data_IF_410072128849
#
_entry.id   IF_410072128849
#
_cell.length_a   1.000
_cell.length_b   1.000
_cell.length_c   1.000
_cell.angle_alpha   90.00
_cell.angle_beta   90.00
_cell.angle_gamma   90.00
#
_symmetry.space_group_name_H-M   'P 1'
#
loop_
_entity.id
_entity.type
_entity.pdbx_description
1 polymer ?
#
# COMPACT_ATOMS: atom_id res chain seq x y z
N UNK A 1 8.07 36.66 -35.76
CA UNK A 1 6.76 35.88 -34.94
C UNK A 1 6.54 34.89 -36.81
N UNK A 2 7.48 33.85 -36.82
CA UNK A 2 6.02 32.81 -36.00
C UNK A 2 6.76 31.44 -36.69
N UNK A 3 7.86 30.73 -35.32
CA UNK A 3 8.03 29.62 -35.23
C UNK A 3 7.53 28.79 -33.70
N UNK A 4 6.51 27.71 -34.42
CA UNK A 4 6.13 26.83 -33.83
C UNK A 4 5.20 26.00 -34.64
N UNK A 5 6.11 24.81 -34.68
CA UNK A 5 5.40 23.29 -35.23
C UNK A 5 6.80 22.55 -36.31
N UNK A 6 7.71 21.67 -35.37
CA UNK A 6 7.99 20.17 -35.54
C UNK A 6 8.16 19.63 -34.94
N UNK A 7 7.48 18.44 -34.18
CA UNK A 7 7.89 16.89 -34.07
C UNK A 7 6.62 16.18 -33.70
N UNK A 8 6.67 15.86 -34.71
CA UNK A 8 5.68 13.88 -34.88
C UNK A 8 5.80 13.72 -35.79
N UNK A 9 5.70 12.41 -36.17
CA UNK A 9 4.97 11.55 -36.66
C UNK A 9 6.88 10.75 -36.96
N UNK A 10 7.17 9.50 -36.70
CA UNK A 10 7.92 8.02 -37.36
C UNK A 10 8.25 7.48 -36.37
N UNK A 11 6.91 6.12 -36.09
CA UNK A 11 6.55 5.22 -36.84
C UNK A 11 5.57 4.27 -36.49
N UNK A 12 4.66 4.26 -37.07
CA UNK A 12 3.20 3.15 -36.27
C UNK A 12 3.22 2.21 -37.74
N UNK A 13 3.07 1.30 -37.46
CA UNK A 13 2.45 -0.05 -38.22
C UNK A 13 3.25 -1.15 -37.56
N UNK A 14 2.51 -2.45 -37.19
CA UNK A 14 0.90 -2.62 -37.63
C UNK A 14 0.04 -3.30 -36.29
N UNK A 15 -1.13 -3.40 -36.34
CA UNK A 15 -2.39 -3.66 -35.63
C UNK A 15 -2.77 -5.70 -36.47
N UNK A 16 -2.57 -6.22 -35.69
CA UNK A 16 -3.87 -7.52 -35.82
C UNK A 16 -4.49 -7.86 -34.62
N UNK A 17 -6.23 -8.29 -34.94
CA UNK A 17 -6.96 -8.41 -33.64
C UNK A 17 -7.37 -10.14 -33.47
N UNK A 18 -7.40 -9.69 -31.85
CA UNK A 18 -8.05 -11.07 -31.87
C UNK A 18 -8.62 -10.57 -30.23
N UNK A 19 -10.00 -10.59 -30.02
CA UNK A 19 -11.03 -10.39 -29.18
C UNK A 19 -10.91 -11.81 -28.41
N UNK A 20 -10.62 -11.71 -27.18
CA UNK A 20 -10.83 -13.17 -26.47
C UNK A 20 -10.66 -12.77 -25.00
N UNK A 21 -12.11 -13.14 -24.20
CA UNK A 21 -12.11 -12.85 -23.08
C UNK A 21 -11.20 -13.46 -22.06
N UNK A 22 -10.53 -13.18 -21.32
CA UNK A 22 -9.55 -13.37 -20.38
C UNK A 22 -9.55 -12.60 -19.07
N UNK A 23 -10.12 -13.54 -17.81
CA UNK A 23 -10.07 -13.19 -16.77
C UNK A 23 -8.71 -13.95 -16.29
N UNK A 24 -7.57 -13.34 -16.25
CA UNK A 24 -6.40 -14.24 -15.26
C UNK A 24 -5.43 -12.97 -14.77
N UNK A 25 -4.56 -13.12 -13.80
CA UNK A 25 -3.58 -12.98 -13.11
C UNK A 25 -2.61 -12.57 -14.31
N UNK A 26 -2.24 -11.07 -13.71
CA UNK A 26 -0.62 -10.74 -13.81
C UNK A 26 0.40 -11.15 -13.33
N UNK A 27 0.94 -12.23 -14.26
CA UNK A 27 2.11 -12.96 -13.88
C UNK A 27 2.84 -12.67 -15.34
N UNK A 28 3.74 -11.49 -15.23
CA UNK A 28 4.98 -11.85 -16.67
C UNK A 28 5.78 -12.42 -16.35
N UNK A 29 6.30 -13.46 -17.19
CA UNK A 29 8.00 -13.67 -16.91
C UNK A 29 8.29 -13.15 -17.78
N UNK A 30 9.68 -13.23 -17.06
CA UNK A 30 10.97 -13.41 -17.82
C UNK A 30 12.37 -13.47 -16.72
N UNK A 31 13.20 -14.15 -16.69
CA UNK A 31 14.20 -14.38 -16.07
C UNK A 31 15.88 -13.75 -16.04
N UNK A 32 16.10 -13.27 -15.47
CA UNK A 32 18.30 -13.41 -15.83
C UNK A 32 18.95 -13.53 -14.54
N UNK A 33 19.02 -14.94 -14.44
CA UNK A 33 20.29 -15.26 -14.07
C UNK A 33 21.14 -14.32 -12.92
N UNK A 34 21.05 -15.32 -11.50
CA UNK A 34 22.27 -15.00 -10.14
C UNK A 34 23.62 -15.60 -10.67
N UNK A 35 24.12 -14.88 -10.42
CA UNK A 35 25.69 -15.20 -9.79
C UNK A 35 25.78 -15.29 -8.01
N UNK A 36 25.41 -16.46 -7.48
CA UNK A 36 25.28 -16.55 -5.93
C UNK A 36 26.80 -17.62 -5.85
N UNK A 37 27.87 -16.97 -4.83
CA UNK A 37 29.30 -17.40 -3.98
C UNK A 37 28.81 -18.19 -3.03
N UNK A 38 29.64 -19.81 -3.12
CA UNK A 38 28.76 -20.74 -2.32
C UNK A 38 29.32 -20.07 -0.49
N UNK A 39 27.92 -20.23 0.79
CA UNK A 39 28.16 -20.12 1.54
C UNK A 39 28.70 -21.58 2.31
N UNK A 40 29.69 -21.31 3.21
CA UNK A 40 30.43 -22.66 3.88
C UNK A 40 29.82 -22.81 5.04
N UNK A 41 29.81 -24.28 5.03
CA UNK A 41 28.70 -25.24 6.16
C UNK A 41 29.50 -24.95 7.22
N UNK A 42 28.63 -25.40 8.66
CA UNK A 42 28.60 -24.72 9.54
C UNK A 42 27.72 -25.97 10.61
N UNK A 43 28.80 -27.17 11.71
CA UNK A 43 28.51 -28.31 11.77
C UNK A 43 27.67 -27.92 13.14
N UNK A 44 26.42 -29.18 13.73
CA UNK A 44 25.24 -29.52 14.63
C UNK A 44 26.14 -29.56 15.48
N UNK A 45 24.75 -29.45 16.66
CA UNK A 45 24.39 -29.74 18.07
C UNK A 45 24.51 -29.88 19.06
N UNK A 46 22.66 -29.08 19.26
CA UNK A 46 22.86 -28.95 21.04
C UNK A 46 21.40 -29.53 21.35
N UNK A 47 21.61 -30.64 22.03
CA UNK A 47 20.03 -31.76 22.66
C UNK A 47 19.50 -30.82 23.81
N UNK A 48 18.14 -30.87 23.67
CA UNK A 48 17.18 -29.78 24.55
C UNK A 48 16.91 -31.06 25.35
N UNK A 49 16.77 -30.98 26.51
CA UNK A 49 16.86 -32.38 27.74
C UNK A 49 15.39 -31.07 28.03
N UNK A 50 14.21 -31.92 28.11
CA UNK A 50 13.10 -31.44 27.78
C UNK A 50 12.82 -31.87 29.57
N UNK A 51 12.36 -30.80 30.35
CA UNK A 51 11.50 -30.74 31.29
C UNK A 51 9.81 -30.67 31.23
N UNK A 52 9.41 -31.63 31.61
CA UNK A 52 7.57 -30.79 31.32
C UNK A 52 6.92 -29.58 32.72
N UNK A 53 7.22 -28.91 32.06
CA UNK A 53 6.50 -27.46 32.96
C UNK A 53 5.33 -28.45 33.11
N UNK A 54 4.24 -27.93 34.22
CA UNK A 54 2.76 -28.25 34.05
C UNK A 54 2.41 -26.69 33.34
N UNK A 55 1.50 -26.97 32.40
CA UNK A 55 0.72 -25.55 31.55
C UNK A 55 -0.30 -25.36 32.66
N UNK A 56 -0.05 -24.17 32.82
CA UNK A 56 -0.82 -22.88 33.38
C UNK A 56 -2.25 -22.83 32.80
N UNK A 57 -2.82 -22.78 33.62
CA UNK A 57 -4.31 -21.99 32.69
C UNK A 57 -5.22 -21.34 32.16
N UNK A 58 -3.90 -20.12 31.71
CA UNK A 58 -4.06 -19.20 31.13
C UNK A 58 -3.32 -19.39 29.57
N UNK A 59 -2.81 -20.45 29.06
CA UNK A 59 -2.08 -20.66 27.68
C UNK A 59 -3.46 -20.78 26.70
N UNK A 60 -4.64 -21.29 27.05
CA UNK A 60 -5.15 -21.23 25.70
C UNK A 60 -6.14 -20.19 25.34
N UNK A 61 -6.45 -18.98 26.39
CA UNK A 61 -6.66 -17.55 26.57
C UNK A 61 -5.85 -16.96 25.42
N UNK A 62 -4.66 -16.71 25.87
CA UNK A 62 -3.46 -15.82 25.21
C UNK A 62 -3.37 -16.74 23.61
N UNK A 63 -3.47 -17.55 23.20
CA UNK A 63 -3.41 -18.56 22.05
C UNK A 63 -4.52 -17.50 21.43
N UNK A 64 -6.12 -17.52 21.73
CA UNK A 64 -7.30 -16.92 20.61
C UNK A 64 -6.56 -15.32 20.83
N UNK A 65 -6.11 -14.70 22.05
CA UNK A 65 -5.56 -13.01 21.97
C UNK A 65 -4.87 -13.02 20.38
N UNK A 66 -4.03 -13.74 20.41
CA UNK A 66 -3.26 -13.56 19.05
C UNK A 66 -3.80 -14.25 17.84
N UNK A 67 -4.89 -14.81 17.88
CA UNK A 67 -5.51 -15.25 16.64
C UNK A 67 -6.30 -14.16 16.17
N UNK A 68 -6.85 -13.26 16.93
CA UNK A 68 -7.36 -11.84 15.98
C UNK A 68 -7.01 -11.16 16.18
N UNK A 69 -5.73 -10.83 16.48
CA UNK A 69 -4.50 -9.68 16.10
C UNK A 69 -4.14 -10.62 14.65
N UNK A 70 -3.86 -11.40 14.70
CA UNK A 70 -3.57 -12.31 13.25
C UNK A 70 -4.11 -12.43 12.32
N UNK A 71 -5.50 -12.59 12.34
CA UNK A 71 -6.36 -12.50 11.61
C UNK A 71 -6.55 -11.13 10.75
N UNK A 72 -6.97 -9.85 11.55
CA UNK A 72 -6.68 -8.42 11.06
C UNK A 72 -5.26 -7.81 10.51
N UNK A 73 -4.09 -8.36 11.11
CA UNK A 73 -3.07 -7.93 10.09
C UNK A 73 -2.41 -9.01 8.80
N UNK A 74 -3.16 -10.01 8.88
CA UNK A 74 -3.82 -10.73 7.29
C UNK A 74 -4.33 -10.19 6.62
N UNK A 75 -5.65 -9.45 7.26
CA UNK A 75 -6.34 -9.07 6.43
C UNK A 75 -6.02 -7.65 5.85
N UNK A 76 -5.28 -6.71 6.30
CA UNK A 76 -4.08 -5.75 6.10
C UNK A 76 -3.28 -5.96 5.31
N UNK A 77 -2.39 -7.02 5.23
CA UNK A 77 -1.43 -7.27 4.52
C UNK A 77 -2.12 -7.74 2.94
N UNK A 78 -2.72 -8.17 3.11
CA UNK A 78 -3.57 -8.32 1.82
C UNK A 78 -4.17 -7.53 1.07
N UNK A 79 -4.92 -7.04 2.27
CA UNK A 79 -6.00 -5.81 0.92
C UNK A 79 -5.05 -4.65 0.74
N UNK A 80 -4.12 -4.41 1.47
CA UNK A 80 -3.29 -3.23 1.24
C UNK A 80 -2.01 -4.00 0.26
N UNK A 81 -1.65 -4.84 0.03
CA UNK A 81 -1.00 -6.02 -0.51
C UNK A 81 0.11 -5.35 -0.75
N UNK A 82 1.15 -5.07 -1.71
CA UNK A 82 2.49 -4.70 -2.09
C UNK A 82 3.18 -3.70 -0.63
N UNK A 83 2.52 -2.75 -1.12
CA UNK A 83 2.73 -1.26 0.28
C UNK A 83 3.04 -1.61 1.10
N UNK A 84 2.01 -2.62 2.31
CA UNK A 84 2.07 -2.94 3.61
C UNK A 84 3.28 -3.94 3.36
N UNK A 85 3.25 -5.00 2.52
CA UNK A 85 4.72 -5.70 2.16
C UNK A 85 6.11 -5.38 2.43
N UNK A 86 5.96 -4.12 1.82
CA UNK A 86 7.30 -3.33 1.44
C UNK A 86 7.65 -2.40 2.96
N UNK A 87 6.50 -2.34 3.59
CA UNK A 87 6.49 -1.35 4.86
C UNK A 87 7.09 -2.35 5.70
N UNK A 88 7.02 -4.19 5.90
CA UNK A 88 7.68 -5.05 6.24
C UNK A 88 9.08 -5.20 5.76
N UNK A 89 9.76 -4.55 4.98
CA UNK A 89 11.14 -4.95 4.27
C UNK A 89 10.92 -6.27 3.00
N UNK A 90 9.94 -6.51 2.65
CA UNK A 90 10.00 -7.38 1.28
C UNK A 90 9.68 -6.68 0.20
N UNK A 91 10.78 -7.03 -0.68
CA UNK A 91 10.82 -6.19 -2.02
C UNK A 91 10.99 -7.22 -3.33
N UNK A 92 10.51 -6.84 -4.46
CA UNK A 92 10.50 -7.45 -5.45
C UNK A 92 9.72 -8.92 -5.64
N UNK A 93 10.44 -10.11 -5.70
CA UNK A 93 9.15 -11.41 -5.62
C UNK A 93 9.12 -11.12 -4.25
N UNK A 94 9.87 -11.14 -3.60
CA UNK A 94 9.09 -11.40 -2.05
C UNK A 94 8.05 -10.96 -1.59
N UNK A 95 8.02 -9.41 -1.94
CA UNK A 95 7.05 -8.79 -1.90
C UNK A 95 5.84 -9.35 -2.43
N UNK A 96 5.99 -10.19 -3.39
CA UNK A 96 4.32 -10.70 -3.86
C UNK A 96 4.50 -12.12 -3.31
N UNK A 97 5.34 -12.54 -2.88
CA UNK A 97 5.18 -14.16 -1.93
C UNK A 97 4.60 -13.43 -0.52
N UNK A 98 4.66 -12.47 0.30
CA UNK A 98 4.18 -12.42 0.78
C UNK A 98 2.88 -11.96 1.22
N UNK A 99 2.52 -11.33 0.42
CA UNK A 99 1.55 -10.61 0.24
C UNK A 99 0.15 -12.05 -0.30
N UNK A 100 0.96 -12.88 -1.26
CA UNK A 100 0.14 -13.93 -1.66
C UNK A 100 -0.37 -15.08 -0.21
N UNK A 101 1.00 -14.87 0.43
CA UNK A 101 0.93 -16.17 1.55
C UNK A 101 -0.23 -15.14 2.48
N UNK A 102 -0.52 -13.88 2.82
CA UNK A 102 -1.40 -13.66 3.95
C UNK A 102 -2.97 -13.34 3.53
N UNK A 103 -3.06 -13.55 2.07
CA UNK A 103 -4.35 -13.66 1.16
C UNK A 103 -4.81 -15.18 1.82
N UNK A 104 -3.44 -15.94 1.47
CA UNK A 104 -4.08 -17.48 1.53
C UNK A 104 -4.25 -18.35 2.90
N UNK A 105 -3.91 -16.89 3.60
CA UNK A 105 -4.04 -17.26 5.39
C UNK A 105 -5.39 -16.81 5.80
N UNK A 106 -5.79 -16.00 5.14
CA UNK A 106 -7.37 -15.43 5.05
C UNK A 106 -8.28 -16.86 4.33
N UNK A 107 -7.69 -16.88 3.44
CA UNK A 107 -8.97 -18.37 3.34
C UNK A 107 -8.91 -19.23 3.54
N UNK A 108 -7.95 -19.34 4.56
CA UNK A 108 -8.02 -21.06 5.69
C UNK A 108 -8.53 -19.60 6.70
N UNK A 109 -8.07 -18.75 7.68
CA UNK A 109 -8.41 -18.39 8.73
C UNK A 109 -10.41 -18.13 9.01
N UNK A 110 -10.31 -16.63 8.00
CA UNK A 110 -11.30 -16.72 7.87
C UNK A 110 -12.69 -17.24 7.21
N UNK A 111 -12.04 -17.65 6.06
CA UNK A 111 -13.44 -18.29 5.41
C UNK A 111 -13.66 -20.16 5.47
N UNK A 112 -12.44 -20.76 6.10
CA UNK A 112 -12.77 -22.18 6.43
C UNK A 112 -12.25 -22.62 4.80
N UNK A 113 -11.57 -22.63 4.46
CA UNK A 113 -11.36 -22.83 3.46
C UNK A 113 -9.96 -23.08 2.73
N UNK A 114 -9.67 -24.25 1.79
CA UNK A 114 -8.45 -24.57 1.62
C UNK A 114 -7.14 -23.61 0.91
N UNK A 115 -6.32 -23.35 1.70
CA UNK A 115 -5.18 -22.17 0.75
C UNK A 115 -4.91 -22.04 -0.90
N UNK A 116 -5.19 -23.49 -1.25
CA UNK A 116 -5.09 -23.72 -2.38
C UNK A 116 -6.43 -23.45 -3.44
N UNK A 117 -7.66 -23.05 -2.82
CA UNK A 117 -8.78 -22.77 -3.50
C UNK A 117 -8.53 -21.13 -4.18
N UNK A 118 -8.56 -21.35 -5.44
CA UNK A 118 -8.42 -20.50 -6.22
C UNK A 118 -9.55 -19.34 -6.50
N UNK A 119 -10.83 -19.80 -6.46
CA UNK A 119 -11.79 -18.80 -6.48
C UNK A 119 -12.05 -18.47 -4.94
N UNK A 120 -11.62 -18.72 -3.62
CA UNK A 120 -11.32 -18.25 -2.60
C UNK A 120 -11.15 -16.95 -2.51
N UNK A 121 -9.59 -17.22 -3.11
CA UNK A 121 -8.47 -16.45 -3.09
C UNK A 121 -8.08 -15.26 -4.10
N UNK A 122 -9.40 -15.13 -5.02
CA UNK A 122 -9.79 -14.31 -5.83
C UNK A 122 -10.45 -13.08 -5.59
N UNK A 123 -11.80 -13.93 -4.20
CA UNK A 123 -12.59 -13.11 -3.93
C UNK A 123 -11.63 -12.72 -2.43
N UNK A 124 -11.03 -12.78 -1.76
CA UNK A 124 -10.23 -12.26 -0.46
C UNK A 124 -9.23 -10.96 -1.79
N UNK A 125 -8.55 -11.56 -2.96
CA UNK A 125 -7.99 -10.27 -3.29
C UNK A 125 -8.89 -9.34 -3.90
N UNK A 126 -10.05 -9.24 -4.39
CA UNK A 126 -11.05 -8.72 -4.88
C UNK A 126 -11.45 -7.76 -4.06
N UNK A 127 -11.54 -8.26 -2.36
CA UNK A 127 -11.95 -7.32 -1.21
C UNK A 127 -13.22 -7.58 -1.57
N UNK A 128 -14.21 -8.26 -1.62
CA UNK A 128 -15.55 -8.86 -1.89
C UNK A 128 -16.01 -8.44 -0.45
N UNK A 129 -17.43 -7.41 -0.37
CA UNK A 129 -17.72 -7.55 1.08
C UNK A 129 -18.46 -8.57 1.93
N UNK A 130 -18.38 -9.75 1.38
CA UNK A 130 -18.25 -10.91 2.23
C UNK A 130 -17.65 -11.69 2.78
N UNK A 131 -16.22 -11.30 1.98
CA UNK A 131 -15.02 -11.57 2.56
C UNK A 131 -14.77 -10.46 3.91
N UNK A 132 -14.95 -9.55 3.55
CA UNK A 132 -15.52 -8.51 5.07
C UNK A 132 -15.74 -8.76 5.81
N UNK A 133 -16.53 -9.06 5.91
CA UNK A 133 -17.61 -9.03 6.57
C UNK A 133 -17.55 -10.71 7.51
N UNK A 134 -16.62 -12.06 6.72
CA UNK A 134 -16.38 -13.28 7.36
C UNK A 134 -14.90 -12.91 7.92
N UNK A 135 -14.04 -11.85 7.53
CA UNK A 135 -12.85 -11.49 8.69
C UNK A 135 -13.25 -11.28 9.82
N UNK A 136 -14.49 -9.95 9.76
CA UNK A 136 -15.20 -9.40 10.80
C UNK A 136 -15.96 -10.29 11.87
N UNK A 137 -16.39 -11.07 11.66
CA UNK A 137 -17.56 -11.88 12.21
C UNK A 137 -16.20 -13.42 13.02
N UNK A 138 -15.26 -13.26 12.77
CA UNK A 138 -13.85 -14.09 13.11
C UNK A 138 -13.07 -13.40 14.28
N UNK A 139 -13.00 -12.18 14.08
CA UNK A 139 -12.27 -11.25 15.00
C UNK A 139 -13.65 -10.77 16.24
N UNK A 140 -15.00 -10.60 16.06
CA UNK A 140 -15.76 -10.72 17.21
C UNK A 140 -15.53 -11.67 17.93
N UNK A 141 -15.72 -13.01 16.96
CA UNK A 141 -15.51 -13.83 18.14
C UNK A 141 -14.44 -14.18 19.08
N UNK A 142 -13.31 -14.13 18.52
CA UNK A 142 -11.93 -14.51 18.65
C UNK A 142 -11.12 -13.27 19.64
N UNK A 143 -11.58 -12.09 19.18
CA UNK A 143 -11.07 -10.85 20.22
C UNK A 143 -11.49 -10.29 21.34
N UNK A 144 -10.87 -10.28 22.56
CA UNK A 144 -11.02 -9.60 23.49
C UNK A 144 -11.70 -8.75 23.56
N UNK A 145 -12.88 -8.91 24.33
CA UNK A 145 -13.47 -7.47 24.94
C UNK A 145 -12.88 -5.87 24.57
N UNK A 146 -12.00 -5.58 24.86
CA UNK A 146 -11.10 -4.10 25.47
C UNK A 146 -10.32 -4.13 23.96
N UNK A 147 -10.54 -5.05 22.90
CA UNK A 147 -9.85 -4.98 21.60
C UNK A 147 -10.79 -4.64 20.53
N UNK A 148 -11.62 -5.37 20.80
CA UNK A 148 -12.82 -5.91 19.96
C UNK A 148 -13.47 -4.76 19.01
N UNK A 149 -13.70 -3.88 19.92
CA UNK A 149 -14.19 -2.71 18.83
C UNK A 149 -13.33 -2.02 17.81
N UNK A 150 -11.80 -1.68 18.27
CA UNK A 150 -11.01 -1.24 17.36
C UNK A 150 -10.78 -2.00 16.33
N UNK A 151 -10.47 -3.53 16.64
CA UNK A 151 -10.14 -4.24 15.05
C UNK A 151 -11.02 -4.60 14.27
N UNK A 152 -12.81 -4.70 14.76
CA UNK A 152 -13.85 -4.26 14.17
C UNK A 152 -14.01 -3.42 13.25
N UNK A 153 -13.66 -2.74 13.86
CA UNK A 153 -14.02 -0.92 12.76
C UNK A 153 -12.66 -0.77 12.07
N UNK A 154 -11.44 -1.14 12.22
CA UNK A 154 -10.45 -1.33 11.67
C UNK A 154 -10.29 -2.17 10.09
N UNK A 155 -10.88 -3.53 9.92
CA UNK A 155 -10.82 -4.44 8.86
C UNK A 155 -11.73 -3.88 7.97
N UNK A 156 -12.93 -3.39 7.90
CA UNK A 156 -13.75 -2.41 7.05
C UNK A 156 -13.27 -1.21 6.56
N UNK A 157 -12.90 -0.40 7.47
CA UNK A 157 -12.01 1.03 6.90
C UNK A 157 -10.93 0.41 5.88
N UNK A 158 -10.21 -0.76 6.23
CA UNK A 158 -9.08 -1.35 5.89
C UNK A 158 -9.25 -1.21 3.88
N UNK A 159 -10.78 -2.05 4.56
CA UNK A 159 -11.16 -2.26 3.31
C UNK A 159 -11.67 -1.66 2.24
N UNK A 160 -11.89 -0.94 2.49
CA UNK A 160 -12.83 1.02 1.86
C UNK A 160 -11.07 1.12 0.96
N UNK A 161 -10.06 1.79 2.18
CA UNK A 161 -9.38 2.44 1.83
C UNK A 161 -8.51 1.74 0.93
N UNK A 162 -8.40 0.44 0.93
CA UNK A 162 -7.47 0.00 0.02
C UNK A 162 -8.33 -0.71 -1.27
N UNK A 163 -9.47 -0.80 -1.53
CA UNK A 163 -9.95 -0.62 -2.72
C UNK A 163 -10.47 0.52 -3.63
N UNK A 164 -10.36 1.40 -2.63
CA UNK A 164 -9.62 3.41 -3.44
C UNK A 164 -8.55 2.88 -3.72
N UNK A 165 -7.39 2.87 -3.11
CA UNK A 165 -5.89 2.76 -3.44
C UNK A 165 -5.55 1.80 -5.04
N UNK A 166 -6.69 0.67 -4.69
CA UNK A 166 -6.10 -0.13 -5.83
C UNK A 166 -7.04 -0.06 -7.06
N UNK A 167 -8.32 0.87 -7.08
CA UNK A 167 -8.58 1.73 -8.41
C UNK A 167 -8.03 2.82 -8.63
N UNK A 168 -7.55 3.66 -8.09
CA UNK A 168 -6.34 4.96 -8.24
C UNK A 168 -4.95 4.25 -8.78
N UNK A 169 -4.62 2.81 -8.60
CA UNK A 169 -3.34 2.44 -8.96
C UNK A 169 -3.76 2.10 -10.31
N UNK A 170 -4.84 1.56 -10.35
CA UNK A 170 -5.00 1.04 -11.76
C UNK A 170 -5.84 1.85 -13.21
N UNK A 171 -6.47 2.99 -12.65
CA UNK A 171 -6.54 4.55 -12.67
C UNK A 171 -5.48 4.95 -13.65
N UNK A 172 -4.04 5.20 -12.69
CA UNK A 172 -3.06 5.42 -12.61
C UNK A 172 -2.43 4.65 -14.28
N UNK A 173 -2.02 3.20 -13.55
CA UNK A 173 -1.82 2.59 -15.02
C UNK A 173 -2.15 2.83 -16.38
N UNK A 174 -3.37 2.92 -16.36
CA UNK A 174 -4.15 2.84 -17.83
C UNK A 174 -3.87 4.40 -18.09
N UNK A 175 -3.95 5.82 -17.42
CA UNK A 175 -2.97 7.07 -18.06
C UNK A 175 -1.66 6.60 -18.54
N UNK A 176 -0.62 6.33 -17.98
CA UNK A 176 0.70 6.15 -17.88
C UNK A 176 0.42 5.10 -19.40
N UNK A 177 -0.08 3.74 -19.96
CA UNK A 177 -0.06 3.53 -20.63
C UNK A 177 -0.50 3.72 -22.38
N UNK A 178 -1.93 4.92 -21.64
CA UNK A 178 -2.68 5.20 -22.86
C UNK A 178 -2.10 6.17 -24.06
N UNK A 179 -2.54 5.96 -25.04
CA UNK A 179 -2.67 6.94 -26.25
C UNK A 179 -2.59 8.03 -26.26
N UNK A 180 -3.67 8.17 -25.77
CA UNK A 180 -4.33 9.32 -25.29
C UNK A 180 -4.99 9.42 -23.67
N UNK A 181 -4.08 10.41 -22.99
CA UNK A 181 -3.95 10.20 -21.86
C UNK A 181 -5.17 10.88 -21.23
N UNK A 182 -5.56 12.11 -22.29
CA UNK A 182 -6.61 13.36 -21.79
C UNK A 182 -7.99 12.04 -21.24
N UNK A 183 -8.31 11.13 -22.50
CA UNK A 183 -9.11 10.26 -22.64
C UNK A 183 -9.60 9.05 -21.36
N UNK A 184 -7.90 8.89 -20.97
CA UNK A 184 -7.68 7.74 -19.72
C UNK A 184 -7.87 8.78 -18.29
N UNK A 185 -7.70 10.15 -18.24
CA UNK A 185 -7.58 10.46 -17.41
C UNK A 185 -9.12 10.48 -17.14
N UNK A 186 -9.82 11.33 -18.15
CA UNK A 186 -11.28 11.27 -17.76
C UNK A 186 -12.20 10.66 -17.52
N UNK A 187 -11.63 9.03 -17.99
CA UNK A 187 -12.37 8.02 -17.59
C UNK A 187 -11.71 7.24 -16.31
N UNK A 188 -10.77 7.53 -15.94
CA UNK A 188 -10.22 7.10 -14.51
C UNK A 188 -10.32 8.23 -13.10
N UNK A 189 -11.11 9.89 -13.50
CA UNK A 189 -11.15 10.47 -12.54
C UNK A 189 -11.87 10.73 -11.29
N UNK A 190 -12.89 9.66 -11.17
CA UNK A 190 -13.42 9.71 -10.25
C UNK A 190 -12.70 8.44 -9.13
N UNK A 191 -11.92 7.45 -9.93
CA UNK A 191 -11.26 6.78 -9.20
C UNK A 191 -10.14 7.50 -8.40
N UNK A 192 -9.24 8.29 -9.07
CA UNK A 192 -8.02 8.88 -8.63
C UNK A 192 -8.23 9.57 -7.76
N UNK A 193 -9.60 9.72 -7.84
CA UNK A 193 -9.62 11.32 -6.33
C UNK A 193 -10.94 11.10 -4.98
N UNK A 194 -11.06 9.64 -5.23
CA UNK A 194 -11.49 9.19 -3.82
C UNK A 194 -10.95 8.92 -2.93
N UNK A 195 -11.39 9.31 -1.86
CA UNK A 195 -10.79 9.82 -0.87
C UNK A 195 -11.22 8.67 0.68
N UNK A 196 -12.31 8.51 0.75
CA UNK A 196 -13.61 8.67 1.48
C UNK A 196 -13.29 7.41 2.26
N UNK A 197 -12.99 6.46 1.99
CA UNK A 197 -12.54 5.35 2.42
C UNK A 197 -11.41 5.57 3.32
N UNK A 198 -10.10 6.13 2.81
CA UNK A 198 -9.00 6.92 3.64
C UNK A 198 -9.36 7.51 4.23
N UNK A 199 -10.10 8.65 3.96
CA UNK A 199 -10.46 9.60 5.39
C UNK A 199 -11.10 8.79 6.68
N UNK A 200 -11.85 7.75 6.36
CA UNK A 200 -12.92 6.99 7.60
C UNK A 200 -11.74 6.25 8.15
N UNK A 201 -10.76 5.84 7.55
CA UNK A 201 -9.50 5.25 8.11
C UNK A 201 -8.70 6.09 9.17
N UNK A 202 -8.45 6.90 8.38
CA UNK A 202 -7.84 7.97 8.89
C UNK A 202 -8.54 9.01 10.40
N UNK A 203 -9.67 9.01 10.47
CA UNK A 203 -10.63 9.38 11.28
C UNK A 203 -10.57 8.36 12.34
N UNK A 204 -10.39 7.00 12.16
CA UNK A 204 -10.55 5.95 13.27
C UNK A 204 -9.23 6.54 14.54
N UNK A 205 -9.74 6.36 15.92
CA UNK A 205 -8.62 7.12 17.07
C UNK A 205 -7.33 6.08 17.08
N UNK A 206 -7.42 5.27 16.46
CA UNK A 206 -6.35 3.96 16.60
C UNK A 206 -5.00 4.40 16.16
N UNK A 207 -3.84 4.42 16.88
CA UNK A 207 -2.46 4.23 16.54
C UNK A 207 -2.28 3.30 14.76
N UNK A 208 -3.20 1.59 15.39
CA UNK A 208 -2.98 0.79 13.98
C UNK A 208 -3.68 1.88 12.23
N UNK A 209 -4.35 1.90 12.76
CA UNK A 209 -5.64 2.32 11.94
C UNK A 209 -4.85 3.74 10.81
N UNK A 210 -3.70 4.47 11.92
CA UNK A 210 -2.98 5.68 11.44
C UNK A 210 -1.73 5.12 10.45
N UNK A 211 -1.51 4.12 11.01
CA UNK A 211 -0.19 3.40 10.52
C UNK A 211 -0.61 2.75 9.07
N UNK A 212 -1.76 2.07 8.93
CA UNK A 212 -2.15 1.32 7.41
C UNK A 212 -2.37 2.65 6.73
N UNK A 213 -3.56 3.96 7.09
CA UNK A 213 -3.43 5.21 6.36
C UNK A 213 -2.72 5.59 6.06
N UNK A 214 -1.73 5.59 6.53
CA UNK A 214 0.07 6.57 6.12
C UNK A 214 0.67 5.53 4.98
N UNK A 215 0.54 4.46 5.35
CA UNK A 215 1.07 3.11 3.43
C UNK A 215 0.16 3.78 2.73
N UNK A 216 -1.10 3.64 2.75
CA UNK A 216 -1.92 3.91 1.60
C UNK A 216 -1.83 5.61 1.17
N UNK A 217 -1.89 6.50 2.00
CA UNK A 217 -1.34 7.27 1.33
C UNK A 217 -0.55 7.99 0.82
N UNK A 218 0.51 7.28 1.46
CA UNK A 218 1.95 6.97 0.74
C UNK A 218 1.91 6.40 -1.43
N UNK A 219 1.19 5.76 -0.77
CA UNK A 219 0.52 4.35 -1.98
C UNK A 219 0.17 5.75 -3.34
N UNK A 220 -0.90 6.69 -2.73
CA UNK A 220 -1.45 7.67 -3.78
C UNK A 220 -0.25 8.23 -4.05
N UNK A 221 0.95 8.76 -3.45
CA UNK A 221 1.52 9.39 -3.94
C UNK A 221 2.71 9.46 -5.03
N UNK A 222 2.80 7.65 -4.34
CA UNK A 222 4.29 7.11 -5.33
C UNK A 222 3.22 6.47 -6.99
N UNK A 223 1.95 6.02 -6.45
CA UNK A 223 1.07 6.42 -7.96
C UNK A 223 0.85 7.54 -8.99
N UNK A 224 1.37 8.59 -8.04
CA UNK A 224 1.21 10.44 -9.39
C UNK A 224 2.64 9.89 -10.07
N UNK A 225 3.31 9.40 -9.53
CA UNK A 225 4.76 9.88 -10.25
C UNK A 225 4.56 9.30 -11.60
N UNK A 226 5.21 9.82 -12.79
CA UNK A 226 5.39 9.60 -13.71
C UNK A 226 3.76 9.95 -14.63
N UNK A 227 3.19 10.52 -14.41
CA UNK A 227 1.87 10.99 -14.42
C UNK A 227 1.93 12.28 -15.09
N UNK A 228 0.96 12.69 -15.91
CA UNK A 228 0.70 13.93 -16.52
C UNK A 228 0.11 15.11 -15.51
N UNK A 229 0.71 16.31 -15.24
CA UNK A 229 0.00 16.99 -14.36
C UNK A 229 -1.05 16.68 -13.72
N UNK A 230 -2.20 17.04 -14.56
CA UNK A 230 -3.69 16.74 -14.50
C UNK A 230 -3.84 15.49 -13.34
N UNK A 231 -3.24 14.74 -13.92
CA UNK A 231 -3.43 13.24 -13.45
C UNK A 231 -2.52 13.26 -11.74
N UNK A 232 -1.56 13.86 -12.15
CA UNK A 232 -0.53 13.93 -10.69
C UNK A 232 -1.51 14.53 -9.30
N UNK A 233 -2.04 15.81 -10.16
CA UNK A 233 -2.52 16.09 -8.93
C UNK A 233 -3.93 15.50 -8.23
N UNK A 234 -4.60 14.78 -9.54
CA UNK A 234 -6.42 13.65 -8.93
C UNK A 234 -5.34 12.89 -8.49
N UNK A 235 -4.84 11.62 -8.41
CA UNK A 235 -3.58 10.85 -7.90
C UNK A 235 -3.34 11.43 -6.49
N UNK A 236 -2.87 12.54 -6.42
CA UNK A 236 -2.09 12.84 -4.64
C UNK A 236 -3.15 13.26 -4.03
N UNK A 237 -4.00 13.66 -4.68
CA UNK A 237 -5.21 14.76 -4.17
C UNK A 237 -6.12 13.85 -2.47
N UNK A 238 -6.45 12.79 -2.59
CA UNK A 238 -7.18 12.22 -1.28
C UNK A 238 -5.48 12.51 -0.37
N UNK A 239 -4.73 12.13 -0.70
CA UNK A 239 -3.13 11.87 0.93
C UNK A 239 -3.32 13.51 1.09
N UNK A 240 -2.93 14.50 0.07
CA UNK A 240 -2.95 15.91 0.56
C UNK A 240 -4.31 16.39 1.48
N UNK A 241 -5.66 16.03 1.14
CA UNK A 241 -6.96 16.52 1.40
C UNK A 241 -6.91 15.74 2.71
N UNK A 242 -6.52 14.57 3.06
CA UNK A 242 -6.38 13.79 4.43
C UNK A 242 -5.27 13.64 5.16
N UNK A 243 -3.70 13.63 5.12
CA UNK A 243 -2.72 14.23 5.94
C UNK A 243 -2.48 15.97 6.01
N UNK A 244 -3.02 16.55 5.07
CA UNK A 244 -2.17 17.50 4.84
C UNK A 244 -3.42 19.17 5.11
N UNK A 245 -4.31 18.90 5.03
CA UNK A 245 -5.91 19.32 4.49
C UNK A 245 -5.79 19.99 3.53
N UNK A 246 -5.35 19.91 2.93
CA UNK A 246 -4.94 21.01 1.07
C UNK A 246 -5.96 20.64 0.54
N UNK A 247 -6.82 21.79 -0.26
CA UNK A 247 -7.69 21.21 -0.94
C UNK A 247 -7.49 21.08 -2.51
N UNK A 248 -7.98 20.26 -3.38
CA UNK A 248 -7.62 20.00 -4.49
C UNK A 248 -7.79 21.42 -5.62
N UNK A 249 -6.76 21.82 -6.31
CA UNK A 249 -6.67 23.06 -6.86
C UNK A 249 -8.26 23.00 -8.25
N UNK A 250 -8.39 23.89 -8.12
CA UNK A 250 -9.63 23.79 -9.41
C UNK A 250 -9.34 23.27 -10.77
N UNK A 251 -8.04 23.85 -11.10
CA UNK A 251 -7.49 23.90 -12.77
C UNK A 251 -5.94 23.11 -12.07
N UNK A 252 -6.25 22.04 -12.44
CA UNK A 252 -5.06 20.85 -12.77
C UNK A 252 -3.79 21.15 -13.06
N UNK A 253 -4.07 21.66 -14.39
CA UNK A 253 -2.51 21.24 -15.63
C UNK A 253 -1.42 22.19 -15.31
N UNK A 254 -1.79 23.66 -14.65
CA UNK A 254 -0.70 24.50 -14.25
C UNK A 254 -0.68 24.51 -12.53
N UNK A 255 -1.08 23.40 -11.61
CA UNK A 255 -1.18 23.63 -10.25
C UNK A 255 -0.19 22.70 -9.57
N UNK A 256 -0.22 21.70 -10.66
CA UNK A 256 0.80 20.77 -9.63
C UNK A 256 1.79 21.12 -8.98
N UNK A 257 2.72 21.83 -9.37
CA UNK A 257 4.34 22.28 -8.48
C UNK A 257 3.58 23.33 -7.44
N UNK A 258 2.72 24.27 -7.51
CA UNK A 258 2.62 25.03 -6.09
C UNK A 258 1.87 24.14 -5.17
N UNK A 259 0.61 23.47 -5.72
CA UNK A 259 0.16 22.15 -5.23
C UNK A 259 1.26 21.17 -4.47
N UNK A 260 2.13 20.94 -4.95
CA UNK A 260 3.09 19.96 -4.33
C UNK A 260 3.86 21.09 -3.39
N UNK A 261 4.73 21.73 -3.51
CA UNK A 261 5.23 22.86 -2.50
C UNK A 261 4.27 23.53 -1.36
N UNK A 262 2.78 23.28 -1.74
CA UNK A 262 1.96 23.72 -0.33
C UNK A 262 2.27 22.31 0.72
N UNK A 263 1.70 21.16 -0.27
CA UNK A 263 1.87 19.98 0.30
C UNK A 263 3.09 19.71 1.18
N UNK A 264 4.44 20.39 0.56
CA UNK A 264 5.83 20.40 1.39
C UNK A 264 5.59 21.10 2.56
N UNK A 265 5.24 22.08 2.56
CA UNK A 265 5.18 23.46 3.59
C UNK A 265 4.74 22.68 4.21
N UNK A 266 3.19 21.96 4.45
CA UNK A 266 2.44 21.54 5.22
C UNK A 266 3.09 20.56 5.77
N UNK A 267 3.76 19.60 5.27
CA UNK A 267 4.76 18.58 6.01
C UNK A 267 5.82 18.64 6.63
N UNK A 268 6.39 20.49 6.88
CA UNK A 268 7.42 20.85 7.66
C UNK A 268 8.42 21.12 7.15
N UNK A 269 8.49 20.58 5.62
CA UNK A 269 9.91 20.86 4.90
C UNK A 269 9.61 21.43 3.88
N UNK A 270 9.60 22.99 3.54
CA UNK A 270 9.44 23.85 2.52
C UNK A 270 10.91 23.92 1.47
N UNK A 271 10.60 23.46 0.28
CA UNK A 271 12.11 23.11 -0.80
C UNK A 271 12.16 24.38 -1.34
N UNK A 272 13.20 24.48 -2.30
CA UNK A 272 13.40 25.71 -2.59
C UNK A 272 12.39 25.85 -4.09
N UNK A 273 12.02 26.77 -4.81
CA UNK A 273 10.83 27.28 -5.02
C UNK A 273 11.26 26.76 -6.96
N UNK A 274 10.76 26.02 -7.71
CA UNK A 274 10.82 25.31 -8.88
C UNK A 274 11.04 24.31 -9.14
N UNK A 275 12.02 23.55 -7.95
CA UNK A 275 12.26 22.40 -8.08
C UNK A 275 10.75 21.27 -7.86
N UNK A 276 10.02 20.54 -8.46
CA UNK A 276 9.78 19.55 -8.39
C UNK A 276 9.99 18.38 -7.62
N UNK A 277 10.98 18.22 -7.80
CA UNK A 277 12.01 16.89 -7.12
C UNK A 277 12.18 17.13 -5.91
N UNK A 278 12.91 18.21 -5.68
CA UNK A 278 13.10 18.65 -4.38
C UNK A 278 11.57 18.52 -3.19
N UNK A 279 10.58 19.28 -4.41
CA UNK A 279 9.06 19.00 -3.67
C UNK A 279 8.81 18.07 -3.56
N UNK A 280 8.95 17.13 -3.93
CA UNK A 280 8.19 15.93 -3.50
C UNK A 280 9.01 14.96 -2.18
N UNK A 281 10.30 14.94 -2.54
CA UNK A 281 11.55 14.85 -1.65
C UNK A 281 10.66 15.44 0.24
N UNK A 282 10.26 16.48 -0.21
CA UNK A 282 10.35 17.64 1.04
C UNK A 282 8.79 16.58 2.10
N UNK A 283 7.97 16.05 0.90
CA UNK A 283 6.88 15.91 1.18
C UNK A 283 6.79 14.59 1.19
N UNK A 284 7.63 13.54 0.92
CA UNK A 284 8.45 11.84 1.55
C UNK A 284 9.12 12.86 3.00
N UNK A 285 9.61 13.38 3.12
CA UNK A 285 10.21 13.20 4.50
C UNK A 285 9.18 13.94 5.73
N UNK A 286 8.20 14.63 5.00
CA UNK A 286 7.39 14.62 6.28
C UNK A 286 5.75 13.76 6.88
N UNK A 287 5.94 12.80 5.30
CA UNK A 287 5.68 11.30 5.85
C UNK A 287 6.40 10.62 6.53
N UNK A 288 7.93 10.51 6.08
CA UNK A 288 8.69 9.87 7.14
C UNK A 288 8.79 10.25 8.61
N UNK A 289 8.96 11.01 9.01
CA UNK A 289 8.58 12.05 10.04
C UNK A 289 7.43 11.47 10.63
N UNK A 290 5.74 11.49 10.27
CA UNK A 290 5.31 10.55 10.73
C UNK A 290 4.64 9.76 11.03
N UNK A 291 5.90 8.90 10.45
CA UNK A 291 5.52 7.63 10.69
C UNK A 291 6.41 7.33 12.05
N UNK A 292 7.79 8.02 11.93
CA UNK A 292 8.70 7.75 13.45
C UNK A 292 7.67 8.69 14.51
N UNK A 293 7.20 9.19 14.17
CA UNK A 293 6.19 9.95 15.58
C UNK A 293 5.45 9.18 16.03
N UNK A 294 4.54 8.08 14.63
CA UNK A 294 3.60 7.41 14.86
C UNK A 294 4.23 5.85 15.62
N UNK A 295 5.05 5.46 15.03
CA UNK A 295 6.07 4.59 15.73
C UNK A 295 6.35 4.10 17.68
N UNK A 296 6.74 5.35 17.78
CA UNK A 296 6.84 5.79 19.24
C UNK A 296 5.79 5.80 20.25
N UNK A 297 4.36 5.47 19.63
CA UNK A 297 3.32 5.17 20.43
C UNK A 297 2.89 3.82 20.11
N UNK A 298 3.07 3.46 19.16
CA UNK A 298 2.53 2.18 18.73
C UNK A 298 3.01 1.05 19.84
N UNK A 299 2.17 0.07 20.24
CA UNK A 299 2.42 -1.31 20.53
C UNK A 299 3.57 -1.66 19.71
N UNK A 300 4.36 -2.64 20.70
CA UNK A 300 5.30 -3.72 19.65
C UNK A 300 4.04 -4.96 18.97
N UNK A 301 4.97 -4.96 17.95
CA UNK A 301 4.12 -5.95 16.36
C UNK A 301 3.83 -5.39 15.14
N UNK A 302 3.34 -5.88 14.75
CA UNK A 302 3.39 -5.87 13.35
C UNK A 302 2.72 -3.79 12.51
N UNK A 303 1.98 -3.36 13.29
CA UNK A 303 1.42 -1.99 12.95
C UNK A 303 3.34 -1.08 13.14
N UNK A 304 3.69 -1.61 14.07
CA UNK A 304 4.95 -0.66 14.69
C UNK A 304 6.10 -0.97 13.48
N UNK A 305 6.20 -2.05 13.25
CA UNK A 305 7.49 -2.75 12.60
C UNK A 305 7.51 -2.04 10.79
N UNK A 306 5.89 -2.42 10.48
CA UNK A 306 5.62 -1.60 9.35
C UNK A 306 5.87 0.17 9.05
N UNK A 307 5.51 0.96 10.55
CA UNK A 307 5.63 2.46 10.52
C UNK A 307 7.18 2.60 10.20
N UNK A 308 8.24 1.75 11.10
CA UNK A 308 9.48 1.98 11.33
C UNK A 308 9.97 1.32 9.63
N UNK A 309 9.76 0.08 9.32
CA UNK A 309 10.00 -0.31 7.96
C UNK A 309 10.18 0.80 7.09
N UNK A 310 8.86 1.32 6.54
CA UNK A 310 8.18 2.29 5.84
C UNK A 310 8.86 3.88 5.60
N UNK A 311 8.94 4.10 7.23
CA UNK A 311 10.37 5.34 7.31
C UNK A 311 11.61 5.08 7.10
N UNK A 312 12.49 3.96 7.27
CA UNK A 312 13.61 3.75 7.06
C UNK A 312 13.29 3.64 5.09
N UNK A 313 12.53 2.93 4.54
CA UNK A 313 12.35 3.11 3.27
C UNK A 313 12.45 4.29 2.49
N UNK A 314 11.37 5.52 3.41
CA UNK A 314 11.38 6.75 2.62
C UNK A 314 12.84 7.35 2.58
N UNK A 315 13.46 7.20 3.84
CA UNK A 315 14.26 8.07 4.35
C UNK A 315 15.89 7.44 3.65
N UNK A 316 16.16 6.31 2.77
CA UNK A 316 17.11 5.49 1.85
C UNK A 316 16.74 6.07 0.70
N UNK A 317 15.17 5.97 0.24
CA UNK A 317 14.91 6.74 -1.07
C UNK A 317 15.36 8.38 -1.47
N UNK A 318 15.32 8.68 -0.13
CA UNK A 318 15.93 10.37 -0.10
C UNK A 318 17.37 10.64 -0.34
N UNK A 319 17.73 9.75 0.46
CA UNK A 319 19.32 9.81 0.43
C UNK A 319 19.84 9.29 -0.76
N UNK A 320 19.33 8.59 -1.33
CA UNK A 320 19.37 7.72 -2.78
C UNK A 320 18.86 9.59 -3.67
N UNK A 321 18.23 9.91 -3.34
CA UNK A 321 17.75 10.72 -4.55
C UNK A 321 18.48 12.32 -4.74
N UNK A 322 19.21 12.53 -3.29
CA UNK A 322 20.75 13.24 -2.70
C UNK A 322 21.83 13.11 -3.81
N UNK A 323 22.24 12.05 -3.12
CA UNK A 323 23.42 11.68 -4.78
C UNK A 323 23.59 11.68 -6.22
N UNK A 324 22.34 11.88 -6.17
CA UNK A 324 21.97 11.85 -8.29
C UNK A 324 22.02 12.93 -8.14
N UNK A 325 22.55 14.29 -7.52
CA UNK A 325 22.71 15.81 -7.74
C UNK A 325 24.02 15.93 -7.85
#
# INVERSE_FOLDING_TARGET
MTIARAWSRRVAASVAVALGAVVACNGGPHLERAARAPIGAVPASVSPSASPSASAPGSAERLKEDHAVHVTYAAVGCFVGGPWSEALGAFGEERTLATTHRCRMLVTDALGKKPDDLAALARVQAIEPEVVDAVVRVIEKAARPEDRAELVALVPAVADAAREANAARRAATAVRDAKDADAAIAAGEAALVAKDGLARLWGLPSGPARAVGLVIAADHLESSRALPPRAKVLAASPMFSVLFSLARPATADAAWLPYLQQAAKAAGHAPAAGDEKAAFVAVALGIADRFAALAKKLPLGEPREAALGYEQRLRAEIATAAKKK
#
